data_IF_841260761862
#
_entry.id   IF_841260761862
#
_cell.length_a   1.000
_cell.length_b   1.000
_cell.length_c   1.000
_cell.angle_alpha   90.00
_cell.angle_beta   90.00
_cell.angle_gamma   90.00
#
_symmetry.space_group_name_H-M   'P 1'
#
loop_
_entity.id
_entity.type
_entity.pdbx_description
1 polymer ?
#
# COMPACT_ATOMS: atom_id res chain seq x y z
N UNK A 1 2.09 -50.52 -36.03
CA UNK A 1 2.83 -49.69 -35.64
C UNK A 1 3.21 -48.52 -36.48
N UNK A 2 3.33 -47.50 -37.03
CA UNK A 2 3.55 -46.68 -37.33
C UNK A 2 3.45 -45.13 -37.28
N UNK A 3 4.58 -44.30 -36.78
CA UNK A 3 4.40 -42.87 -36.38
C UNK A 3 3.87 -42.23 -37.06
N UNK A 4 3.25 -41.33 -37.04
CA UNK A 4 2.59 -40.00 -37.49
C UNK A 4 3.29 -39.11 -37.44
N UNK A 5 4.22 -38.27 -37.21
CA UNK A 5 5.06 -37.18 -37.26
C UNK A 5 4.35 -36.30 -38.25
N UNK A 6 4.00 -34.63 -37.43
CA UNK A 6 2.69 -34.18 -38.54
C UNK A 6 4.21 -32.73 -37.70
N UNK A 7 5.04 -32.50 -39.03
CA UNK A 7 5.84 -31.41 -39.47
C UNK A 7 4.80 -30.22 -39.40
N UNK A 8 5.27 -29.58 -38.17
CA UNK A 8 4.87 -28.00 -38.27
C UNK A 8 6.33 -26.64 -39.00
N UNK A 9 5.87 -26.13 -39.83
CA UNK A 9 7.15 -25.66 -40.75
C UNK A 9 6.74 -24.25 -40.21
N UNK A 10 7.79 -23.40 -39.64
CA UNK A 10 7.46 -22.11 -39.32
C UNK A 10 7.68 -21.40 -40.73
N UNK A 11 6.93 -20.36 -41.10
CA UNK A 11 6.62 -20.06 -42.37
C UNK A 11 7.64 -18.34 -41.42
N UNK A 12 9.16 -18.02 -42.00
CA UNK A 12 8.91 -16.27 -41.50
C UNK A 12 9.04 -15.85 -42.92
N UNK A 13 8.10 -14.66 -43.17
CA UNK A 13 7.84 -14.20 -44.47
C UNK A 13 9.23 -12.53 -44.41
N UNK A 14 10.80 -12.62 -44.62
CA UNK A 14 11.32 -11.35 -44.94
C UNK A 14 10.79 -11.35 -46.47
N UNK A 15 10.17 -9.87 -46.97
CA UNK A 15 10.13 -8.99 -47.88
C UNK A 15 9.68 -8.08 -47.69
N UNK A 16 10.86 -6.90 -47.86
CA UNK A 16 10.61 -5.62 -47.95
C UNK A 16 11.48 -4.90 -48.36
N UNK A 17 12.44 -5.35 -49.29
CA UNK A 17 13.84 -4.78 -50.20
C UNK A 17 12.88 -3.67 -51.00
N UNK A 18 13.30 -2.57 -50.67
CA UNK A 18 12.96 -1.31 -51.72
C UNK A 18 14.06 -0.96 -52.39
N UNK A 19 14.63 -1.30 -53.46
CA UNK A 19 15.58 -0.66 -54.72
C UNK A 19 16.10 0.68 -54.21
N UNK A 20 16.98 1.59 -54.13
CA UNK A 20 17.19 2.64 -54.02
C UNK A 20 17.82 3.55 -55.09
N UNK A 21 18.11 2.98 -56.06
CA UNK A 21 19.49 3.43 -56.43
C UNK A 21 18.96 4.45 -57.63
N UNK A 22 17.49 4.79 -57.74
CA UNK A 22 17.37 5.61 -59.04
C UNK A 22 16.39 6.51 -58.44
N UNK A 23 16.79 7.80 -57.98
CA UNK A 23 16.13 9.12 -57.93
C UNK A 23 17.20 10.21 -58.41
N UNK A 24 17.27 10.79 -59.59
CA UNK A 24 18.11 11.78 -60.17
C UNK A 24 17.76 13.21 -59.34
N UNK A 25 18.30 13.27 -58.38
CA UNK A 25 17.94 14.87 -57.54
C UNK A 25 18.38 16.12 -58.44
N UNK A 26 17.90 16.69 -58.82
CA UNK A 26 18.42 18.18 -59.72
C UNK A 26 17.93 19.16 -58.17
N UNK A 27 19.16 19.58 -57.59
CA UNK A 27 19.47 20.50 -56.78
C UNK A 27 18.60 21.48 -56.85
N UNK A 28 17.30 22.33 -56.27
CA UNK A 28 17.30 23.58 -56.28
C UNK A 28 18.22 24.12 -54.69
N UNK A 29 18.98 24.77 -55.37
CA UNK A 29 20.00 25.19 -54.51
C UNK A 29 19.31 26.61 -53.30
N UNK A 30 18.58 26.87 -53.92
CA UNK A 30 17.27 27.46 -52.94
C UNK A 30 16.72 26.54 -51.57
N UNK A 31 16.49 25.82 -52.08
CA UNK A 31 15.91 25.17 -50.35
C UNK A 31 16.69 24.73 -49.66
N UNK A 32 18.10 24.34 -50.29
CA UNK A 32 19.56 24.53 -49.20
C UNK A 32 19.14 26.12 -48.28
N UNK A 33 19.31 27.21 -48.95
CA UNK A 33 19.47 28.44 -48.48
C UNK A 33 18.37 28.79 -47.90
N UNK A 34 17.32 28.06 -48.06
CA UNK A 34 16.00 28.83 -47.15
C UNK A 34 16.41 27.77 -46.06
N UNK A 35 16.54 26.65 -46.23
CA UNK A 35 16.56 25.85 -44.93
C UNK A 35 18.02 26.29 -44.02
N UNK A 36 18.74 27.04 -44.43
CA UNK A 36 20.03 27.37 -43.84
C UNK A 36 19.65 28.97 -42.65
N UNK A 37 18.80 29.89 -43.64
CA UNK A 37 18.06 31.13 -43.44
C UNK A 37 17.03 30.73 -42.22
N UNK A 38 16.44 29.93 -42.36
CA UNK A 38 15.44 29.43 -41.29
C UNK A 38 15.84 28.41 -40.09
N UNK A 39 16.89 27.96 -39.78
CA UNK A 39 18.07 27.62 -39.68
C UNK A 39 18.82 28.57 -38.20
N UNK A 40 19.11 29.40 -38.88
CA UNK A 40 19.81 30.60 -38.58
C UNK A 40 18.70 31.41 -37.83
N UNK A 41 17.64 31.61 -38.14
CA UNK A 41 16.32 32.29 -37.77
C UNK A 41 16.20 31.46 -36.40
N UNK A 42 16.10 30.06 -36.46
CA UNK A 42 15.34 29.66 -35.50
C UNK A 42 16.53 29.49 -34.24
N UNK A 43 18.29 28.83 -34.42
CA UNK A 43 19.20 28.94 -33.54
C UNK A 43 19.82 30.51 -32.58
N UNK A 44 19.57 31.90 -33.81
CA UNK A 44 19.40 32.87 -32.82
C UNK A 44 18.10 33.61 -32.20
N UNK A 45 16.63 33.59 -32.85
CA UNK A 45 15.47 34.00 -32.45
C UNK A 45 14.90 33.69 -31.31
N UNK A 46 15.50 31.98 -31.23
CA UNK A 46 14.77 31.16 -30.49
C UNK A 46 15.31 31.56 -29.22
N UNK A 47 16.35 31.42 -28.69
CA UNK A 47 17.37 31.72 -27.26
C UNK A 47 17.25 32.75 -27.51
N UNK A 48 16.71 33.98 -27.63
CA UNK A 48 16.49 35.53 -28.02
C UNK A 48 15.03 35.61 -26.99
N UNK A 49 14.03 34.92 -28.06
CA UNK A 49 12.73 34.72 -27.30
C UNK A 49 12.54 34.00 -26.03
N UNK A 50 13.10 32.70 -25.70
CA UNK A 50 13.84 31.98 -24.54
C UNK A 50 14.16 32.87 -23.32
N UNK A 51 15.16 33.72 -23.49
CA UNK A 51 15.89 34.48 -22.93
C UNK A 51 15.06 35.43 -22.56
N UNK A 52 14.05 36.15 -23.28
CA UNK A 52 12.97 37.12 -23.13
C UNK A 52 11.90 36.83 -22.64
N UNK A 53 11.80 35.43 -22.29
CA UNK A 53 11.11 34.65 -21.33
C UNK A 53 11.37 34.02 -19.72
N UNK A 54 12.29 34.18 -20.08
CA UNK A 54 13.16 33.83 -18.79
C UNK A 54 13.71 34.81 -17.73
N UNK A 55 13.81 36.07 -18.05
CA UNK A 55 13.80 36.91 -17.29
C UNK A 55 12.55 36.91 -16.53
N UNK A 56 11.68 36.63 -17.39
CA UNK A 56 10.09 37.07 -16.56
C UNK A 56 9.48 35.49 -15.62
N UNK A 57 10.25 34.39 -15.87
CA UNK A 57 9.85 33.16 -15.02
C UNK A 57 10.85 33.54 -13.95
N UNK A 58 10.19 33.61 -12.71
CA UNK A 58 10.57 33.17 -11.77
C UNK A 58 11.22 31.70 -11.29
N UNK A 59 12.46 31.26 -11.55
CA UNK A 59 12.86 29.75 -11.89
C UNK A 59 12.53 29.99 -9.72
N UNK A 60 11.35 29.73 -9.55
CA UNK A 60 11.26 28.30 -8.49
C UNK A 60 12.35 27.50 -8.20
N UNK A 61 13.58 27.86 -8.12
CA UNK A 61 14.37 26.76 -7.63
C UNK A 61 13.44 25.88 -7.00
N UNK A 62 12.81 24.70 -7.26
CA UNK A 62 12.25 23.36 -6.40
C UNK A 62 13.11 23.44 -4.95
N UNK A 63 13.55 24.16 -4.46
CA UNK A 63 14.00 23.94 -2.94
C UNK A 63 12.77 22.56 -2.26
N UNK A 64 13.47 21.67 -2.64
CA UNK A 64 12.96 20.93 -1.98
C UNK A 64 11.63 20.80 -0.88
N UNK A 65 10.86 21.30 -0.64
CA UNK A 65 9.92 22.06 0.51
C UNK A 65 10.04 20.71 1.68
N UNK A 66 10.79 20.97 2.41
CA UNK A 66 10.93 20.53 3.55
C UNK A 66 9.32 20.14 4.07
N UNK A 67 7.98 19.39 4.21
CA UNK A 67 7.43 19.79 5.75
C UNK A 67 7.79 20.54 6.77
N UNK A 68 6.57 20.85 7.17
CA UNK A 68 6.79 21.61 8.47
C UNK A 68 6.80 20.61 9.54
N UNK A 69 8.08 20.74 10.26
CA UNK A 69 8.59 20.06 11.36
C UNK A 69 7.85 19.70 12.35
N UNK A 70 7.48 18.41 12.76
CA UNK A 70 6.71 18.17 13.80
C UNK A 70 7.17 17.11 14.83
N UNK A 71 7.51 18.04 16.10
CA UNK A 71 8.94 17.78 16.71
C UNK A 71 7.46 17.54 18.36
N UNK A 72 7.49 15.98 18.83
CA UNK A 72 7.46 15.93 20.07
C UNK A 72 7.84 15.20 20.92
N UNK A 73 8.71 15.16 21.93
CA UNK A 73 9.79 15.18 22.49
C UNK A 73 9.86 13.61 23.22
N UNK A 74 8.79 13.05 23.01
CA UNK A 74 8.37 11.66 23.34
C UNK A 74 8.10 11.05 22.21
N UNK A 75 7.85 11.37 21.43
CA UNK A 75 7.62 10.57 19.72
C UNK A 75 7.99 9.61 19.73
N UNK A 76 7.17 8.38 19.63
CA UNK A 76 8.27 6.55 19.57
C UNK A 76 7.57 5.63 18.35
N UNK A 77 7.98 5.31 17.46
CA UNK A 77 7.26 4.44 16.47
C UNK A 77 7.97 3.46 16.54
N UNK A 78 7.46 2.05 16.34
CA UNK A 78 7.91 0.93 16.32
C UNK A 78 7.38 -0.23 15.67
N UNK A 79 7.80 -0.67 14.90
CA UNK A 79 7.44 -2.38 14.44
C UNK A 79 6.97 -3.01 15.29
N UNK A 80 5.83 -3.81 14.91
CA UNK A 80 4.77 -4.70 15.79
C UNK A 80 4.62 -5.97 14.73
N UNK A 81 4.65 -6.79 14.98
CA UNK A 81 4.17 -7.90 14.26
C UNK A 81 3.55 -9.32 14.96
N UNK A 82 2.93 -9.79 14.33
CA UNK A 82 1.80 -11.14 15.07
C UNK A 82 2.83 -12.18 14.19
N UNK A 83 3.36 -13.20 14.73
CA UNK A 83 4.19 -14.78 14.31
C UNK A 83 2.90 -15.47 14.13
N UNK A 84 2.74 -16.55 13.40
CA UNK A 84 2.04 -17.75 13.64
C UNK A 84 2.32 -18.50 14.95
N UNK A 85 1.59 -19.00 15.42
CA UNK A 85 1.92 -20.05 16.09
C UNK A 85 2.65 -21.17 15.70
N UNK A 86 3.44 -21.79 16.56
CA UNK A 86 4.54 -22.75 15.89
C UNK A 86 5.36 -22.12 15.29
N UNK A 87 5.70 -21.07 14.62
CA UNK A 87 6.70 -20.47 13.82
C UNK A 87 7.43 -19.99 14.71
N UNK A 88 8.99 -20.15 14.31
CA UNK A 88 9.81 -19.74 15.10
C UNK A 88 10.95 -19.52 13.84
N UNK A 89 11.24 -17.86 14.30
CA UNK A 89 12.74 -17.33 13.35
C UNK A 89 14.15 -17.46 14.29
N UNK A 90 14.59 -17.96 13.85
CA UNK A 90 16.46 -17.45 14.33
C UNK A 90 16.48 -16.49 13.99
N UNK A 91 15.78 -15.22 14.96
CA UNK A 91 16.42 -13.83 14.71
C UNK A 91 16.78 -13.32 16.32
N UNK A 92 17.13 -12.37 16.14
CA UNK A 92 18.22 -11.67 17.11
C UNK A 92 17.11 -10.73 17.91
N UNK A 93 16.28 -10.20 17.09
CA UNK A 93 15.64 -9.09 17.19
C UNK A 93 14.23 -9.49 16.99
N UNK A 94 13.60 -9.56 18.73
CA UNK A 94 12.20 -9.85 18.85
C UNK A 94 11.33 -8.17 18.85
N UNK A 95 10.49 -8.59 18.26
CA UNK A 95 9.29 -7.11 17.97
C UNK A 95 7.70 -7.43 19.03
N UNK A 96 7.70 -6.37 19.08
CA UNK A 96 6.18 -6.13 19.94
C UNK A 96 5.13 -6.75 19.26
N UNK A 97 4.37 -8.21 19.82
CA UNK A 97 2.93 -8.19 19.03
C UNK A 97 2.08 -7.47 18.77
N UNK A 98 1.19 -7.46 18.04
CA UNK A 98 0.18 -7.05 17.13
C UNK A 98 -0.56 -6.66 18.19
N UNK A 99 -0.73 -8.13 19.21
CA UNK A 99 -1.77 -8.40 20.39
C UNK A 99 -1.67 -7.16 21.86
N UNK A 100 -0.01 -7.35 22.06
CA UNK A 100 0.60 -6.41 22.87
C UNK A 100 0.50 -4.95 22.21
N UNK A 101 0.68 -4.67 21.54
CA UNK A 101 0.77 -2.83 20.92
C UNK A 101 -0.96 -3.05 20.85
N UNK A 102 -2.10 -3.18 20.56
CA UNK A 102 -3.24 -3.02 20.82
C UNK A 102 -4.07 -3.20 22.11
N UNK A 103 -3.36 -3.77 22.89
CA UNK A 103 -3.54 -4.09 24.62
C UNK A 103 -2.76 -2.42 24.79
N UNK A 104 -1.70 -2.33 24.58
CA UNK A 104 -1.21 -0.92 25.05
C UNK A 104 -1.62 0.75 24.58
N UNK A 105 -2.56 0.27 23.42
CA UNK A 105 -3.33 1.63 23.00
C UNK A 105 -4.77 1.81 23.74
N UNK A 106 -5.13 0.16 23.87
CA UNK A 106 -6.52 0.51 24.77
C UNK A 106 -6.08 1.00 26.12
N UNK A 107 -4.44 0.32 26.47
CA UNK A 107 -4.46 0.59 28.05
C UNK A 107 -4.13 2.25 28.17
N UNK A 108 -3.65 3.36 26.97
CA UNK A 108 -3.25 4.20 26.99
C UNK A 108 -4.59 5.28 26.94
N UNK A 109 -5.85 4.21 26.72
CA UNK A 109 -6.84 5.43 26.41
C UNK A 109 -7.58 6.10 27.36
N UNK A 110 -7.43 7.70 27.85
CA UNK A 110 -8.57 8.53 28.38
C UNK A 110 -9.44 8.79 27.44
N UNK A 111 -9.98 9.61 26.36
CA UNK A 111 -10.73 9.98 26.40
C UNK A 111 -11.52 9.34 25.36
N UNK A 112 -10.48 8.74 23.96
CA UNK A 112 -11.49 8.33 22.58
C UNK A 112 -10.34 7.01 22.00
N UNK A 113 -11.06 6.32 21.28
CA UNK A 113 -10.54 5.00 20.71
C UNK A 113 -11.25 5.41 19.53
N UNK A 114 -10.59 5.51 18.43
CA UNK A 114 -10.94 5.73 16.93
C UNK A 114 -10.59 4.31 16.08
N UNK A 115 -11.57 3.82 15.69
CA UNK A 115 -10.96 2.40 14.89
C UNK A 115 -11.82 2.54 13.44
N UNK A 116 -10.67 2.31 12.28
CA UNK A 116 -10.72 2.02 10.82
C UNK A 116 -10.86 0.66 10.74
N UNK A 117 -11.61 -0.31 10.12
CA UNK A 117 -10.98 -1.68 10.00
C UNK A 117 -12.49 -2.09 9.08
N UNK A 118 -12.00 -3.05 8.31
CA UNK A 118 -12.83 -4.10 7.40
C UNK A 118 -14.01 -4.67 7.86
N UNK A 119 -13.66 -5.75 8.78
CA UNK A 119 -14.83 -6.65 9.62
C UNK A 119 -13.92 -6.79 10.71
N UNK A 120 -14.80 -7.30 11.59
CA UNK A 120 -14.50 -8.25 12.76
C UNK A 120 -15.06 -9.42 13.29
N UNK A 121 -14.02 -10.42 13.84
CA UNK A 121 -14.21 -11.20 14.10
C UNK A 121 -12.87 -11.99 15.32
N UNK A 122 -13.31 -11.41 16.62
CA UNK A 122 -12.58 -11.56 17.79
C UNK A 122 -12.47 -12.64 18.31
N UNK A 123 -13.74 -13.83 17.96
CA UNK A 123 -13.62 -14.92 18.96
C UNK A 123 -13.72 -15.48 17.96
N UNK A 124 -13.99 -17.34 18.29
CA UNK A 124 -13.80 -17.98 17.24
C UNK A 124 -14.89 -18.32 17.01
N UNK A 125 -16.08 -17.58 17.34
CA UNK A 125 -17.37 -18.12 17.10
C UNK A 125 -17.85 -18.03 15.30
N UNK A 126 -17.20 -17.43 15.15
CA UNK A 126 -17.06 -17.59 12.90
C UNK A 126 -17.17 -18.93 12.77
N UNK A 127 -15.97 -19.82 13.23
CA UNK A 127 -16.09 -21.14 13.24
C UNK A 127 -16.75 -22.31 13.16
N UNK A 128 -17.84 -22.05 13.55
CA UNK A 128 -18.96 -23.41 13.63
C UNK A 128 -19.50 -23.77 15.11
N UNK A 129 -19.07 -25.19 15.19
CA UNK A 129 -18.87 -25.68 16.43
C UNK A 129 -17.60 -25.78 17.64
N UNK A 130 -16.49 -25.43 16.27
CA UNK A 130 -14.95 -25.62 16.90
C UNK A 130 -14.67 -24.21 17.67
N UNK A 131 -14.41 -24.50 18.82
CA UNK A 131 -13.85 -23.57 19.67
C UNK A 131 -12.03 -23.92 19.77
N UNK A 132 -11.77 -22.50 19.38
CA UNK A 132 -10.20 -22.88 19.22
C UNK A 132 -9.57 -21.91 20.31
N UNK A 133 -8.50 -22.28 21.16
CA UNK A 133 -7.58 -21.87 22.72
C UNK A 133 -7.17 -20.52 21.80
N UNK A 134 -6.48 -20.84 20.57
CA UNK A 134 -5.78 -19.84 19.92
C UNK A 134 -6.49 -18.23 19.90
N UNK A 135 -7.89 -17.97 20.15
CA UNK A 135 -9.01 -17.01 19.63
C UNK A 135 -8.76 -16.25 21.22
N UNK A 136 -7.84 -16.82 22.31
CA UNK A 136 -7.67 -15.59 23.81
C UNK A 136 -7.53 -14.27 23.68
N UNK A 137 -6.42 -14.27 22.24
CA UNK A 137 -5.73 -13.06 22.48
C UNK A 137 -7.00 -12.00 21.83
N UNK A 138 -7.47 -12.22 20.97
CA UNK A 138 -8.73 -11.55 20.55
C UNK A 138 -9.96 -11.31 21.10
N UNK A 139 -10.47 -12.28 21.90
CA UNK A 139 -11.36 -12.42 23.14
C UNK A 139 -10.74 -10.99 24.09
N UNK A 140 -9.46 -11.16 24.99
CA UNK A 140 -9.10 -10.34 25.59
C UNK A 140 -9.26 -9.08 24.96
N UNK A 141 -8.88 -8.29 23.71
CA UNK A 141 -8.94 -7.50 22.90
C UNK A 141 -10.01 -6.89 23.08
N UNK A 142 -11.54 -7.85 22.79
CA UNK A 142 -12.73 -7.01 22.94
C UNK A 142 -13.41 -6.94 24.21
N UNK A 143 -12.86 -7.83 25.22
CA UNK A 143 -12.93 -7.47 26.56
C UNK A 143 -12.23 -6.31 27.18
N UNK A 144 -10.99 -5.88 26.87
CA UNK A 144 -10.45 -4.81 27.07
C UNK A 144 -11.44 -3.13 26.38
N UNK A 145 -11.60 -3.20 25.05
CA UNK A 145 -12.58 -2.40 24.69
C UNK A 145 -14.27 -2.33 25.66
N UNK A 146 -15.08 -3.67 25.59
CA UNK A 146 -16.07 -3.57 26.74
C UNK A 146 -16.17 -3.25 28.01
N UNK A 147 -14.66 -2.99 28.70
CA UNK A 147 -14.36 -2.46 29.87
C UNK A 147 -13.79 -1.06 29.63
N UNK A 148 -13.30 -0.33 28.13
CA UNK A 148 -13.16 0.75 28.27
C UNK A 148 -14.40 1.39 28.08
N UNK A 149 -15.51 1.28 27.57
CA UNK A 149 -17.20 1.53 27.53
C UNK A 149 -17.57 1.37 28.51
N UNK A 150 -17.60 0.47 29.33
CA UNK A 150 -18.52 0.43 30.56
C UNK A 150 -17.99 0.79 32.07
N UNK A 151 -16.77 1.39 31.43
CA UNK A 151 -15.99 0.71 33.85
C UNK A 151 -15.37 2.33 33.23
N UNK A 152 -14.36 2.69 31.59
CA UNK A 152 -13.83 4.03 32.57
C UNK A 152 -14.15 4.91 31.08
N UNK A 153 -15.68 4.74 30.81
CA UNK A 153 -16.04 5.92 30.08
C UNK A 153 -15.85 6.23 28.48
N UNK A 154 -15.05 5.82 28.09
CA UNK A 154 -14.08 5.99 26.88
C UNK A 154 -15.40 6.43 25.57
N UNK A 155 -15.21 7.50 24.79
CA UNK A 155 -15.72 7.15 23.86
C UNK A 155 -15.31 6.65 22.92
N UNK A 156 -15.88 5.50 22.48
CA UNK A 156 -15.29 4.35 20.96
C UNK A 156 -16.05 4.78 19.79
N UNK A 157 -15.61 5.12 18.40
CA UNK A 157 -15.81 5.48 17.62
C UNK A 157 -15.43 4.68 16.67
N UNK A 158 -16.55 3.71 15.69
CA UNK A 158 -15.81 2.36 15.15
C UNK A 158 -16.43 3.02 13.16
N UNK A 159 -15.13 3.04 12.10
CA UNK A 159 -16.06 2.92 11.25
C UNK A 159 -15.79 1.39 10.95
N UNK A 160 -16.57 0.49 10.05
CA UNK A 160 -16.26 -0.95 9.20
C UNK A 160 -16.86 -0.86 7.91
N UNK A 161 -16.62 -1.31 6.83
CA UNK A 161 -16.88 -1.91 5.85
C UNK A 161 -18.64 -2.23 6.11
N UNK A 162 -19.50 -1.96 5.41
CA UNK A 162 -20.84 -1.95 5.00
C UNK A 162 -21.18 -3.25 4.13
N UNK A 163 -20.36 -3.73 3.45
CA UNK A 163 -20.38 -5.09 2.85
C UNK A 163 -20.20 -6.51 3.64
N UNK A 164 -19.67 -6.20 4.84
CA UNK A 164 -18.98 -6.74 5.68
C UNK A 164 -19.51 -6.95 6.93
N UNK A 165 -20.00 -5.91 7.02
CA UNK A 165 -20.68 -6.13 8.36
C UNK A 165 -21.57 -7.17 9.29
N UNK A 166 -22.13 -7.70 8.61
CA UNK A 166 -22.90 -9.44 8.30
C UNK A 166 -22.14 -9.87 9.36
N UNK A 167 -20.51 -9.86 9.01
CA UNK A 167 -19.35 -11.29 9.90
C UNK A 167 -19.11 -10.50 11.07
N UNK A 168 -19.67 -9.05 11.24
CA UNK A 168 -19.04 -8.16 12.25
C UNK A 168 -20.33 -7.65 13.05
N UNK A 169 -21.40 -8.53 13.01
CA UNK A 169 -22.53 -8.18 13.76
C UNK A 169 -22.25 -8.72 14.67
N UNK A 170 -22.03 -9.87 15.84
CA UNK A 170 -22.12 -10.13 17.07
C UNK A 170 -20.83 -9.40 17.45
N UNK A 171 -19.40 -8.75 17.34
CA UNK A 171 -18.77 -8.22 17.92
C UNK A 171 -19.39 -6.59 18.25
N UNK A 172 -19.36 -6.24 17.25
CA UNK A 172 -19.85 -4.85 16.78
C UNK A 172 -21.27 -4.27 17.71
N UNK A 173 -22.16 -5.09 17.35
CA UNK A 173 -23.42 -5.30 18.20
C UNK A 173 -23.24 -5.37 19.79
N UNK A 174 -21.90 -6.11 20.17
CA UNK A 174 -22.09 -5.74 21.82
C UNK A 174 -21.34 -5.01 22.40
N UNK A 175 -20.01 -3.79 20.98
CA UNK A 175 -19.83 -2.61 21.48
C UNK A 175 -20.44 -1.82 21.63
N UNK A 176 -21.80 -1.79 20.59
CA UNK A 176 -22.89 -0.87 20.42
C UNK A 176 -23.82 -0.77 21.60
N UNK A 177 -24.06 -1.80 22.34
CA UNK A 177 -24.54 -2.46 23.09
C UNK A 177 -24.14 -1.44 24.67
N UNK A 178 -22.73 -1.32 24.81
CA UNK A 178 -21.99 -0.81 25.92
C UNK A 178 -21.78 0.59 25.48
N UNK A 179 -22.41 1.67 24.22
CA UNK A 179 -22.19 2.72 24.11
C UNK A 179 -21.06 2.84 22.86
N UNK A 180 -20.49 1.63 22.20
CA UNK A 180 -19.71 2.31 20.87
C UNK A 180 -20.58 2.74 20.14
N UNK A 181 -19.90 3.72 19.43
CA UNK A 181 -20.80 4.48 17.66
C UNK A 181 -19.98 3.92 16.61
N UNK A 182 -20.83 2.99 16.52
CA UNK A 182 -19.87 2.18 14.94
C UNK A 182 -21.59 2.92 13.63
N UNK A 183 -20.45 3.30 12.52
CA UNK A 183 -20.47 3.26 11.75
C UNK A 183 -20.18 2.38 10.47
N UNK A 184 -21.00 2.47 9.21
CA UNK A 184 -20.84 1.57 8.40
C UNK A 184 -20.25 2.43 6.95
N UNK A 185 -19.56 1.87 6.76
CA UNK A 185 -19.57 3.47 5.26
C UNK A 185 -19.32 2.00 4.12
N UNK A 186 -20.09 2.72 3.28
CA UNK A 186 -20.86 2.14 2.09
C UNK A 186 -20.30 2.52 0.70
N UNK A 187 -18.96 1.43 0.55
CA UNK A 187 -18.00 2.25 -0.85
C UNK A 187 -18.57 1.75 -2.25
N UNK A 188 -19.37 0.55 -2.16
CA UNK A 188 -20.40 0.57 -3.13
C UNK A 188 -21.46 1.67 -3.57
N UNK A 189 -21.73 2.19 -2.45
CA UNK A 189 -22.74 3.35 -2.88
C UNK A 189 -21.97 4.59 -3.21
N UNK A 190 -20.57 4.56 -2.76
CA UNK A 190 -20.22 5.77 -2.90
C UNK A 190 -19.26 5.55 -4.29
N UNK A 191 -18.77 4.92 -4.73
CA UNK A 191 -18.07 4.48 -6.04
C UNK A 191 -18.38 3.34 -7.11
N UNK A 192 -19.85 4.07 -7.21
CA UNK A 192 -20.39 3.36 -8.81
C UNK A 192 -20.26 1.64 -8.46
N UNK A 193 -21.14 1.04 -7.03
CA UNK A 193 -21.02 -0.88 -7.01
C UNK A 193 -19.74 -1.46 -6.71
N UNK A 194 -18.46 -0.54 -6.63
CA UNK A 194 -17.30 -1.01 -6.22
C UNK A 194 -16.00 -0.50 -4.67
N UNK A 195 -15.60 -1.11 -4.46
CA UNK A 195 -14.55 -0.80 -3.70
C UNK A 195 -15.46 -1.66 -2.08
N UNK A 196 -14.62 -1.37 -1.14
CA UNK A 196 -14.53 -1.89 0.64
C UNK A 196 -13.96 -1.09 1.55
N UNK A 197 -14.09 -0.67 2.47
CA UNK A 197 -13.15 -0.38 3.64
C UNK A 197 -12.06 -0.92 3.93
N UNK A 198 -10.90 -0.79 3.32
CA UNK A 198 -9.66 -2.13 4.10
C UNK A 198 -8.90 -1.27 4.86
N UNK A 199 -9.10 -0.36 5.23
CA UNK A 199 -7.95 0.34 5.85
C UNK A 199 -7.89 -0.48 7.48
N UNK A 200 -6.83 -1.20 8.38
CA UNK A 200 -6.88 -1.14 9.49
C UNK A 200 -5.98 0.15 10.33
N UNK A 201 -6.96 0.45 10.89
CA UNK A 201 -6.10 1.96 11.83
C UNK A 201 -6.56 2.43 12.83
N UNK A 202 -5.71 1.98 14.34
CA UNK A 202 -6.50 2.51 15.45
C UNK A 202 -6.10 4.15 15.50
N UNK A 203 -6.77 5.07 15.89
CA UNK A 203 -6.29 5.94 17.10
C UNK A 203 -6.91 6.20 18.58
N UNK A 204 -5.86 7.05 19.37
CA UNK A 204 -5.96 7.08 20.30
C UNK A 204 -5.80 8.39 20.73
N UNK A 205 -6.79 9.31 21.51
CA UNK A 205 -6.61 10.34 22.37
C UNK A 205 -5.78 11.67 21.01
N UNK A 206 -5.70 10.89 19.80
CA UNK A 206 -5.09 12.28 18.94
C UNK A 206 -3.93 12.11 19.02
N UNK A 207 -3.24 11.29 19.85
CA UNK A 207 -2.07 11.31 20.26
C UNK A 207 -0.88 9.79 20.22
N UNK A 208 -2.26 8.61 20.00
CA UNK A 208 -1.40 7.27 19.52
C UNK A 208 -2.02 6.64 18.43
N UNK A 209 -1.28 5.91 17.85
CA UNK A 209 -1.86 4.88 16.95
C UNK A 209 -1.42 3.57 16.62
N UNK A 210 -2.17 2.92 15.92
CA UNK A 210 -1.65 2.21 15.27
C UNK A 210 -2.13 1.61 13.48
N UNK A 211 -1.04 1.22 12.52
CA UNK A 211 -1.42 1.34 11.19
C UNK A 211 -0.85 -0.19 11.05
N UNK A 212 -1.57 -0.72 10.52
CA UNK A 212 -0.64 -2.49 9.65
C UNK A 212 -1.96 -3.03 9.22
N UNK A 213 -1.23 -4.53 8.96
CA UNK A 213 -1.90 -5.38 7.74
C UNK A 213 -3.11 -6.04 8.63
N UNK A 214 -2.62 -6.43 9.66
CA UNK A 214 -4.30 -7.08 10.95
C UNK A 214 -5.23 -6.60 11.06
N UNK A 215 -6.06 -7.61 10.45
CA UNK A 215 -7.59 -7.18 10.36
C UNK A 215 -7.74 -7.39 12.03
N UNK A 216 -9.86 -6.65 12.06
CA UNK A 216 -10.13 -7.36 13.76
C UNK A 216 -10.42 -8.72 13.86
N UNK A 217 -9.20 -9.32 13.86
CA UNK A 217 -9.39 -10.65 13.93
C UNK A 217 -8.64 -11.33 14.95
N UNK A 218 -9.13 -12.64 15.53
CA UNK A 218 -8.63 -13.20 16.26
C UNK A 218 -7.52 -13.79 15.63
N UNK A 219 -7.45 -14.75 14.60
CA UNK A 219 -6.58 -15.13 13.79
C UNK A 219 -5.33 -13.97 13.29
N UNK A 220 -5.51 -12.74 13.44
CA UNK A 220 -4.54 -12.12 12.70
C UNK A 220 -3.44 -11.84 14.08
N UNK A 221 -4.41 -12.24 15.29
CA UNK A 221 -3.26 -11.86 16.54
C UNK A 221 -2.43 -13.73 16.44
N UNK A 222 -2.78 -14.13 16.16
CA UNK A 222 -2.31 -15.69 16.50
C UNK A 222 -1.60 -16.49 15.47
N UNK A 223 -2.57 -16.25 14.09
CA UNK A 223 -2.47 -17.42 13.54
C UNK A 223 -1.80 -17.31 11.91
N UNK A 224 -1.61 -15.58 11.53
CA UNK A 224 -1.20 -14.92 10.68
C UNK A 224 -0.20 -14.22 10.79
N UNK A 225 0.82 -14.20 9.72
CA UNK A 225 1.62 -13.35 9.93
C UNK A 225 1.27 -11.62 9.63
N UNK A 226 1.52 -11.07 10.15
CA UNK A 226 0.81 -9.78 10.08
C UNK A 226 2.12 -8.60 10.46
N UNK A 227 2.45 -7.29 10.11
CA UNK A 227 3.33 -6.02 10.55
C UNK A 227 2.30 -5.02 10.63
N UNK A 228 2.63 -4.03 11.55
CA UNK A 228 2.16 -2.95 11.58
C UNK A 228 3.16 -2.10 12.36
N UNK A 229 2.61 -0.87 12.72
CA UNK A 229 3.61 0.28 13.48
C UNK A 229 2.26 0.88 14.56
N UNK A 230 2.88 0.72 15.70
CA UNK A 230 2.76 1.36 16.79
C UNK A 230 3.15 2.94 16.55
N UNK A 231 2.77 3.93 16.96
CA UNK A 231 2.90 5.03 17.39
C UNK A 231 2.79 6.01 18.20
N UNK A 232 3.51 6.48 19.57
CA UNK A 232 2.96 6.45 20.42
C UNK A 232 3.33 8.20 21.44
N UNK A 233 2.77 8.98 21.70
CA UNK A 233 3.08 9.72 22.06
C UNK A 233 3.42 10.85 20.84
N UNK A 234 2.79 10.81 19.79
CA UNK A 234 2.66 11.41 18.29
C UNK A 234 1.77 12.32 18.05
N UNK A 235 1.56 13.32 19.17
CA UNK A 235 0.23 13.76 18.77
C UNK A 235 0.04 14.71 17.44
N UNK A 236 1.79 15.87 17.17
CA UNK A 236 1.01 16.04 15.75
C UNK A 236 1.07 15.51 14.59
N UNK A 237 2.14 14.63 15.00
CA UNK A 237 1.48 12.99 13.30
C UNK A 237 0.15 12.86 13.66
N UNK A 238 -0.33 12.09 14.49
CA UNK A 238 -1.49 11.82 14.86
C UNK A 238 -2.47 12.78 14.39
N UNK A 239 -2.53 14.22 14.13
CA UNK A 239 -3.45 15.05 13.73
C UNK A 239 -3.48 14.56 12.34
N UNK A 240 -2.70 14.77 11.39
CA UNK A 240 -2.72 14.49 10.35
C UNK A 240 -3.40 12.77 9.80
N UNK A 241 -2.91 11.73 10.77
CA UNK A 241 -3.63 10.79 10.26
C UNK A 241 -4.96 10.46 10.86
N UNK A 242 -5.58 11.24 11.71
CA UNK A 242 -6.95 11.58 11.97
C UNK A 242 -8.25 12.36 10.98
N UNK A 243 -7.06 13.04 10.33
CA UNK A 243 -8.21 13.22 8.79
C UNK A 243 -8.27 12.23 8.17
N UNK A 244 -7.70 11.51 7.92
CA UNK A 244 -8.27 10.00 7.24
C UNK A 244 -9.17 9.70 7.52
N UNK A 245 -8.97 9.10 9.19
CA UNK A 245 -10.51 8.81 10.05
C UNK A 245 -11.70 9.42 9.72
N UNK A 246 -11.36 11.11 9.84
CA UNK A 246 -12.63 11.79 9.98
C UNK A 246 -13.21 11.55 8.33
N UNK A 247 -12.46 11.22 6.91
CA UNK A 247 -13.32 11.15 5.95
C UNK A 247 -13.82 9.95 5.78
N UNK A 248 -13.46 8.71 6.54
CA UNK A 248 -14.33 7.77 6.21
C UNK A 248 -15.54 7.89 7.54
N UNK A 249 -15.62 8.48 8.57
CA UNK A 249 -16.27 8.63 9.47
C UNK A 249 -17.70 9.65 8.82
N UNK A 250 -17.15 10.56 8.29
CA UNK A 250 -18.12 11.68 7.29
C UNK A 250 -18.65 10.85 6.03
N UNK A 251 -18.37 10.15 5.60
CA UNK A 251 -18.95 9.55 4.59
C UNK A 251 -19.68 8.27 5.38
N UNK A 252 -19.24 7.68 6.30
CA UNK A 252 -20.22 6.34 6.81
C UNK A 252 -21.87 7.35 8.04
N UNK A 253 -22.30 7.95 7.16
CA UNK A 253 -23.71 8.55 7.46
C UNK A 253 -24.32 8.07 6.29
N UNK A 254 -25.69 8.13 6.73
CA UNK A 254 -26.94 7.99 5.63
C UNK A 254 -26.61 9.13 4.53
N UNK A 255 -27.17 8.97 3.93
CA UNK A 255 -26.90 9.80 2.05
C UNK A 255 -25.60 10.54 2.13
N UNK A 256 -24.83 10.16 2.59
CA UNK A 256 -23.09 10.81 2.29
C UNK A 256 -22.99 10.91 0.55
N UNK A 257 -22.75 11.76 0.06
CA UNK A 257 -21.52 12.05 -1.17
C UNK A 257 -20.12 12.16 -0.97
N UNK A 258 -19.23 11.64 -1.55
CA UNK A 258 -17.89 12.45 -1.93
C UNK A 258 -18.28 13.67 -2.09
N UNK A 259 -17.82 14.93 -1.58
CA UNK A 259 -17.96 16.05 -1.94
C UNK A 259 -16.85 16.59 -3.59
N UNK A 260 -17.11 17.26 -4.20
CA UNK A 260 -16.32 17.98 -5.01
C UNK A 260 -15.08 18.27 -4.48
N UNK A 261 -15.19 18.88 -3.29
CA UNK A 261 -13.88 19.72 -2.83
C UNK A 261 -14.13 19.21 -1.80
N UNK A 262 -13.48 18.60 -0.68
CA UNK A 262 -13.07 18.36 0.41
C UNK A 262 -13.08 19.52 1.25
N UNK A 263 -13.52 19.92 2.56
CA UNK A 263 -13.65 20.78 3.25
C UNK A 263 -11.71 20.94 3.29
N UNK A 264 -11.57 22.29 3.50
CA UNK A 264 -9.79 22.97 3.99
C UNK A 264 -9.36 22.53 5.50
N UNK A 265 -9.79 22.02 6.18
CA UNK A 265 -10.06 21.35 7.77
C UNK A 265 -9.46 19.79 7.47
N UNK A 266 -9.15 19.01 6.08
CA UNK A 266 -9.07 17.82 5.92
C UNK A 266 -7.27 17.89 4.92
N UNK A 267 -7.17 18.89 4.87
CA UNK A 267 -6.18 18.86 3.52
C UNK A 267 -4.87 19.29 4.74
N UNK A 268 -3.94 18.27 3.91
CA UNK A 268 -2.61 18.27 4.38
C UNK A 268 -1.32 18.92 3.42
N UNK A 269 -0.67 19.38 4.43
CA UNK A 269 0.80 19.81 3.79
C UNK A 269 2.24 18.82 3.48
N UNK A 270 1.41 17.61 4.07
CA UNK A 270 2.14 16.67 4.07
C UNK A 270 1.93 15.62 3.08
N UNK A 271 2.71 15.36 2.53
CA UNK A 271 3.11 14.57 0.92
C UNK A 271 4.45 13.68 0.54
N UNK A 272 4.45 13.14 -0.36
CA UNK A 272 5.62 12.71 -0.94
C UNK A 272 6.74 13.67 -1.48
N UNK A 273 6.42 15.14 -1.78
CA UNK A 273 7.28 15.64 -2.31
C UNK A 273 8.01 16.61 -0.99
N UNK A 274 6.78 16.81 0.06
CA UNK A 274 6.96 17.56 1.43
C UNK A 274 6.64 16.70 2.11
N UNK A 275 7.39 15.82 2.71
CA UNK A 275 7.32 14.86 4.39
C UNK A 275 7.22 15.58 5.43
N UNK A 276 6.42 15.26 6.40
CA UNK A 276 6.53 15.91 7.65
C UNK A 276 7.59 15.29 7.96
N UNK A 277 8.55 16.14 8.92
CA UNK A 277 10.03 16.04 9.21
C UNK A 277 9.56 15.92 10.92
N UNK A 278 9.99 14.74 11.48
CA UNK A 278 10.17 14.28 13.10
C UNK A 278 11.01 13.29 13.53
N UNK A 279 10.89 14.39 14.87
CA UNK A 279 12.63 13.72 15.89
C UNK A 279 11.79 12.13 16.39
N UNK A 280 12.22 11.10 16.04
CA UNK A 280 11.51 9.74 16.86
C UNK A 280 12.79 9.33 17.96
N UNK A 281 12.07 9.33 19.17
CA UNK A 281 12.97 8.53 20.32
C UNK A 281 13.16 6.83 19.46
N UNK A 282 14.66 7.22 20.32
CA UNK A 282 15.35 6.12 20.17
C UNK A 282 16.33 5.98 18.59
N UNK A 283 16.29 6.89 17.85
CA UNK A 283 17.03 6.99 16.66
C UNK A 283 17.64 8.29 16.54
N UNK A 284 18.92 8.36 16.23
CA UNK A 284 19.87 9.40 16.12
C UNK A 284 19.53 10.37 14.84
N UNK A 285 18.80 9.82 14.03
CA UNK A 285 18.59 10.75 12.57
C UNK A 285 16.67 11.17 12.75
N UNK A 286 16.88 12.28 11.39
CA UNK A 286 15.19 12.96 11.37
C UNK A 286 14.52 12.08 10.33
N UNK A 287 13.55 11.35 10.95
CA UNK A 287 12.45 10.58 9.76
C UNK A 287 12.07 11.42 9.17
N UNK A 288 11.39 11.09 8.02
CA UNK A 288 10.25 11.65 7.10
C UNK A 288 9.30 11.39 6.60
N UNK A 289 7.86 11.31 6.94
CA UNK A 289 6.91 10.40 6.71
C UNK A 289 5.96 11.26 6.27
N UNK A 290 4.71 10.19 5.87
CA UNK A 290 3.71 11.19 5.35
C UNK A 290 2.40 9.67 5.34
N UNK A 291 1.49 10.10 5.48
CA UNK A 291 0.10 9.31 5.21
C UNK A 291 -0.41 9.46 3.92
N UNK A 292 -0.15 8.16 3.86
CA UNK A 292 -1.25 8.05 2.20
C UNK A 292 -2.78 7.59 2.38
N UNK A 293 -3.76 7.60 1.16
CA UNK A 293 -5.36 6.97 1.08
C UNK A 293 -5.47 6.52 -0.18
N UNK A 294 -6.50 6.15 -0.20
CA UNK A 294 -7.10 5.45 -1.33
C UNK A 294 -9.11 5.17 -1.12
N UNK A 295 -9.46 5.39 -2.40
CA UNK A 295 -8.90 6.18 -3.72
C UNK A 295 -8.80 7.41 -3.83
N UNK A 296 -8.63 7.87 -5.13
CA UNK A 296 -8.00 9.36 -5.50
C UNK A 296 -9.24 10.61 -4.60
N UNK A 297 -10.43 9.84 -5.09
CA UNK A 297 -11.87 10.32 -4.69
C UNK A 297 -11.90 11.01 -3.09
N UNK A 298 -11.32 10.04 -2.21
CA UNK A 298 -11.29 10.09 -0.73
C UNK A 298 -9.70 11.35 -0.26
N UNK A 299 -9.08 11.16 -1.22
CA UNK A 299 -8.34 11.94 -0.69
C UNK A 299 -7.72 13.24 -0.95
N UNK A 300 -8.22 14.10 0.14
CA UNK A 300 -8.32 15.56 0.34
C UNK A 300 -7.41 16.47 -0.25
N UNK A 301 -7.21 17.20 -0.09
CA UNK A 301 -5.98 18.36 -1.22
C UNK A 301 -4.84 17.95 -0.26
N UNK A 302 -3.88 17.89 -1.07
CA UNK A 302 -1.83 17.51 -0.75
C UNK A 302 -2.65 15.83 -0.08
N UNK A 303 -3.20 15.18 -0.14
CA UNK A 303 -2.85 13.66 0.58
C UNK A 303 -2.26 13.34 -0.78
N UNK A 304 -1.04 12.46 -0.48
CA UNK A 304 -0.84 11.58 -1.69
C UNK A 304 -1.36 10.12 -1.72
N UNK A 305 -2.22 9.70 -2.76
CA UNK A 305 -2.53 8.60 -3.05
C UNK A 305 -1.90 7.50 -3.08
N UNK A 306 -2.46 6.57 -2.75
CA UNK A 306 -1.59 4.79 -2.38
C UNK A 306 -0.58 4.27 -3.67
N UNK A 307 -1.68 4.44 -4.78
CA UNK A 307 -1.07 3.77 -6.27
C UNK A 307 0.44 4.66 -6.84
N UNK A 308 0.00 6.16 -6.36
CA UNK A 308 1.48 7.20 -6.66
C UNK A 308 2.54 7.19 -5.76
N UNK A 309 2.25 6.52 -4.67
CA UNK A 309 3.62 6.08 -3.13
C UNK A 309 3.84 5.29 -3.95
N UNK A 310 3.24 4.10 -4.15
CA UNK A 310 4.13 2.93 -4.28
C UNK A 310 5.03 2.86 -5.82
N UNK A 311 3.96 3.39 -6.71
CA UNK A 311 5.01 3.58 -7.99
C UNK A 311 6.06 4.80 -7.47
N UNK A 312 5.98 5.79 -6.78
CA UNK A 312 7.06 6.39 -6.47
C UNK A 312 8.06 5.92 -6.06
N UNK A 313 7.72 4.97 -4.64
CA UNK A 313 8.94 4.65 -4.24
C UNK A 313 9.86 3.36 -4.88
N UNK A 314 8.97 2.43 -5.78
CA UNK A 314 9.96 1.92 -6.76
C UNK A 314 10.53 2.33 -7.66
N UNK A 315 9.93 3.85 -8.41
CA UNK A 315 10.86 4.41 -9.42
C UNK A 315 12.23 4.78 -8.38
N UNK A 316 11.88 5.09 -7.06
CA UNK A 316 13.07 6.61 -6.42
C UNK A 316 14.26 5.53 -6.08
N UNK A 317 13.67 3.90 -5.94
CA UNK A 317 15.13 3.02 -5.52
C UNK A 317 15.85 3.16 -6.73
N UNK A 318 17.66 2.88 -6.14
CA UNK A 318 18.46 3.09 -6.55
C UNK A 318 19.35 1.49 -6.67
N UNK A 319 19.01 0.93 -5.82
CA UNK A 319 20.04 -0.29 -5.84
C UNK A 319 19.09 -1.62 -5.32
N UNK A 320 17.86 -1.24 -4.53
CA UNK A 320 16.91 -2.55 -4.19
C UNK A 320 15.47 -2.11 -3.87
N UNK A 321 14.66 -3.11 -4.63
CA UNK A 321 13.41 -2.97 -4.23
C UNK A 321 12.74 -4.48 -3.55
N UNK A 322 12.71 -4.57 -2.27
CA UNK A 322 12.50 -5.63 -1.71
C UNK A 322 10.55 -5.64 -0.73
N UNK A 323 9.90 -6.50 -1.66
CA UNK A 323 8.23 -6.22 -0.97
C UNK A 323 7.86 -7.87 -0.73
N UNK A 324 7.34 -7.87 0.38
CA UNK A 324 6.78 -8.82 0.93
C UNK A 324 4.66 -8.34 0.90
N UNK A 325 3.94 -9.21 0.53
CA UNK A 325 2.55 -9.35 -0.26
C UNK A 325 1.98 -10.51 0.00
N UNK A 326 0.94 -10.42 0.53
CA UNK A 326 -0.28 -11.96 0.35
C UNK A 326 -0.20 -12.70 -1.34
N UNK A 327 -0.54 -11.59 -2.20
CA UNK A 327 -0.87 -12.41 -3.42
C UNK A 327 -0.71 -11.13 -4.26
N UNK A 328 -0.21 -11.54 -5.56
CA UNK A 328 0.33 -10.81 -6.68
C UNK A 328 -0.25 -10.82 -7.98
N UNK A 329 -1.20 -9.91 -8.33
CA UNK A 329 -1.64 -10.57 -9.86
C UNK A 329 -1.99 -8.29 -10.34
N UNK A 330 -1.06 -8.91 -11.21
CA UNK A 330 -1.40 -7.66 -12.46
C UNK A 330 -2.65 -7.39 -12.95
N UNK A 331 -4.11 -7.62 -12.25
CA UNK A 331 -5.34 -7.76 -12.05
C UNK A 331 -6.00 -7.13 -11.68
N UNK A 332 -7.39 -6.40 -11.97
CA UNK A 332 -8.81 -5.70 -10.88
C UNK A 332 -9.02 -6.98 -10.57
N UNK A 333 -8.86 -8.02 -9.61
CA UNK A 333 -9.37 -8.89 -9.59
C UNK A 333 -11.10 -9.25 -9.06
N UNK A 334 -11.56 -8.30 -8.53
CA UNK A 334 -13.00 -8.02 -7.49
C UNK A 334 -14.01 -7.27 -8.80
N UNK A 335 -13.85 -7.48 -9.92
CA UNK A 335 -14.47 -7.36 -11.29
C UNK A 335 -14.77 -8.47 -12.38
N UNK A 336 -15.59 -8.35 -12.86
CA UNK A 336 -16.32 -9.43 -13.52
C UNK A 336 -16.55 -8.38 -15.30
N UNK A 337 -16.01 -8.88 -16.04
CA UNK A 337 -14.99 -9.60 -16.17
C UNK A 337 -13.49 -8.87 -15.56
N UNK A 338 -12.35 -9.46 -15.08
CA UNK A 338 -11.57 -9.08 -14.92
C UNK A 338 -10.18 -8.78 -15.92
N UNK A 339 -10.01 -7.54 -15.71
CA UNK A 339 -9.40 -6.54 -16.36
C UNK A 339 -7.54 -6.42 -15.73
N UNK A 340 -7.12 -6.20 -16.93
CA UNK A 340 -5.59 -6.25 -16.73
C UNK A 340 -5.50 -5.00 -16.18
N UNK A 341 -4.00 -4.89 -14.81
CA UNK A 341 -3.88 -3.55 -14.67
C UNK A 341 -2.67 -3.50 -14.24
N UNK A 342 -1.69 -2.75 -15.46
CA UNK A 342 -0.29 -3.29 -15.10
C UNK A 342 0.53 -2.68 -14.18
N UNK A 343 -0.20 -1.40 -13.56
CA UNK A 343 0.73 -0.12 -13.29
C UNK A 343 1.49 -0.29 -12.29
N UNK A 344 1.69 -1.08 -11.16
CA UNK A 344 3.21 -1.74 -10.42
C UNK A 344 4.02 -2.82 -11.33
N UNK A 345 3.11 -3.87 -11.60
CA UNK A 345 4.50 -4.41 -12.41
C UNK A 345 5.03 -3.86 -13.66
N UNK A 346 4.52 -3.25 -14.86
CA UNK A 346 5.44 -2.33 -15.03
C UNK A 346 6.63 -1.32 -14.60
N UNK A 347 6.36 -0.84 -13.30
CA UNK A 347 7.38 0.00 -12.02
C UNK A 347 8.17 -0.78 -12.01
N UNK A 348 7.90 -2.65 -11.43
CA UNK A 348 8.66 -3.55 -11.10
C UNK A 348 9.70 -3.96 -12.49
N UNK A 349 8.95 -4.11 -14.00
CA UNK A 349 10.03 -4.61 -14.62
C UNK A 349 10.69 -3.38 -14.90
N UNK A 350 9.81 -2.10 -15.26
CA UNK A 350 10.93 -1.02 -15.80
C UNK A 350 12.12 -0.59 -14.66
N UNK A 351 12.43 -0.86 -13.48
CA UNK A 351 13.47 -0.58 -13.00
C UNK A 351 14.80 -1.69 -12.83
N UNK A 352 13.61 -2.82 -13.16
CA UNK A 352 15.09 -4.01 -12.95
C UNK A 352 15.72 -3.96 -14.41
N UNK A 353 15.15 -3.38 -15.46
CA UNK A 353 15.51 -3.32 -17.08
C UNK A 353 16.14 -2.83 -17.17
N UNK A 354 16.06 -1.35 -16.97
CA UNK A 354 16.33 0.34 -17.39
C UNK A 354 17.36 0.60 -16.31
N UNK A 355 17.47 -0.12 -14.80
CA UNK A 355 17.80 0.95 -13.61
C UNK A 355 18.94 -0.32 -13.50
N UNK A 356 19.21 -1.68 -13.58
CA UNK A 356 19.14 -2.77 -12.66
C UNK A 356 18.93 -2.78 -11.28
N UNK A 357 17.87 -2.45 -10.97
CA UNK A 357 17.74 -2.10 -9.48
C UNK A 357 17.37 -3.92 -8.90
N UNK A 358 17.80 -4.32 -7.80
CA UNK A 358 17.47 -5.28 -7.32
C UNK A 358 16.22 -5.47 -7.16
N UNK A 359 15.60 -6.88 -7.17
CA UNK A 359 14.06 -7.05 -7.19
C UNK A 359 14.17 -8.11 -6.08
N UNK A 360 13.36 -8.44 -5.02
CA UNK A 360 13.22 -9.01 -4.15
C UNK A 360 11.96 -9.75 -3.95
N UNK A 361 10.96 -10.34 -3.97
CA UNK A 361 8.69 -10.84 -4.25
C UNK A 361 9.10 -11.96 -2.74
N UNK A 362 8.84 -11.59 -1.78
CA UNK A 362 8.03 -13.10 -0.30
C UNK A 362 6.48 -12.33 -0.89
N UNK A 363 6.02 -13.90 -1.53
CA UNK A 363 4.77 -13.93 -1.58
C UNK A 363 4.40 -15.15 -0.90
N UNK A 364 3.10 -14.61 -0.36
CA UNK A 364 2.52 -15.84 0.22
C UNK A 364 1.70 -16.94 -0.30
N UNK A 365 2.23 -18.29 0.09
CA UNK A 365 1.70 -19.95 -0.47
C UNK A 365 0.39 -20.27 1.02
N UNK A 366 -0.64 -20.58 0.31
CA UNK A 366 -1.63 -20.76 1.31
C UNK A 366 -2.62 -21.51 0.26
N UNK A 367 -3.59 -21.94 1.44
CA UNK A 367 -4.77 -22.90 1.15
C UNK A 367 -5.51 -22.10 -0.20
N UNK A 368 -5.57 -20.42 -0.13
CA UNK A 368 -6.50 -19.67 -0.99
C UNK A 368 -5.60 -19.11 -2.03
N UNK A 369 -4.42 -19.72 -2.22
CA UNK A 369 -3.61 -18.91 -3.19
C UNK A 369 -4.47 -19.50 -4.77
N UNK A 370 -4.51 -18.79 -5.75
CA UNK A 370 -4.95 -18.42 -6.73
C UNK A 370 -3.78 -19.05 -7.38
N UNK A 371 -4.03 -20.01 -8.61
CA UNK A 371 -3.33 -21.06 -9.27
C UNK A 371 -2.61 -20.27 -10.97
N UNK A 372 -3.39 -18.86 -11.10
CA UNK A 372 -2.86 -17.90 -11.92
C UNK A 372 -1.94 -16.96 -11.62
N UNK A 373 -1.58 -17.01 -10.26
CA UNK A 373 -0.77 -15.78 -9.63
C UNK A 373 0.71 -16.38 -10.24
N UNK A 374 0.97 -17.86 -10.42
CA UNK A 374 2.16 -18.43 -10.53
C UNK A 374 2.75 -18.05 -11.83
N UNK A 375 1.65 -17.58 -12.91
CA UNK A 375 1.77 -17.05 -13.88
C UNK A 375 2.49 -16.37 -14.09
N UNK A 376 1.65 -15.32 -13.57
CA UNK A 376 2.63 -13.72 -13.29
C UNK A 376 4.02 -13.69 -12.52
N UNK A 377 4.25 -14.52 -11.59
CA UNK A 377 5.33 -14.35 -10.74
C UNK A 377 6.16 -15.27 -11.77
N UNK A 378 6.26 -16.18 -12.10
CA UNK A 378 6.75 -16.89 -13.64
C UNK A 378 7.50 -15.88 -14.51
N UNK A 379 6.44 -15.36 -15.29
CA UNK A 379 6.74 -14.27 -15.84
C UNK A 379 7.66 -12.96 -15.26
N UNK A 380 7.96 -12.64 -13.98
CA UNK A 380 8.38 -11.66 -13.33
C UNK A 380 9.86 -12.48 -13.13
N UNK A 381 10.00 -13.41 -12.71
CA UNK A 381 11.23 -14.59 -12.02
C UNK A 381 11.67 -14.91 -14.05
N UNK A 382 11.62 -14.61 -15.05
CA UNK A 382 11.91 -14.90 -16.16
C UNK A 382 12.90 -13.97 -16.32
N UNK A 383 12.47 -12.40 -15.87
CA UNK A 383 13.51 -11.29 -16.16
C UNK A 383 14.98 -11.33 -15.66
N UNK A 384 15.00 -12.09 -14.55
CA UNK A 384 16.47 -12.51 -14.08
C UNK A 384 17.38 -13.13 -14.59
N UNK A 385 18.35 -12.35 -15.03
CA UNK A 385 20.10 -13.01 -15.59
C UNK A 385 19.82 -12.21 -17.22
N UNK A 386 18.32 -11.50 -17.31
CA UNK A 386 18.55 -10.86 -18.78
C UNK A 386 20.10 -9.89 -18.54
N UNK A 387 21.23 -9.90 -20.07
CA UNK A 387 22.08 -8.98 -19.55
C UNK A 387 21.87 -8.15 -20.90
N UNK A 388 22.06 -6.57 -20.42
CA UNK A 388 22.43 -5.32 -21.31
C UNK A 388 23.98 -5.08 -20.87
N UNK A 389 24.44 -4.95 -21.71
CA UNK A 389 25.80 -4.52 -21.63
C UNK A 389 26.78 -5.20 -20.52
N UNK A 390 27.57 -4.90 -19.06
CA UNK A 390 27.90 -5.18 -18.30
C UNK A 390 26.85 -5.76 -17.21
N UNK A 391 25.94 -5.05 -16.86
CA UNK A 391 24.68 -5.41 -16.28
C UNK A 391 23.90 -6.74 -16.62
N UNK A 392 23.72 -7.13 -15.40
CA UNK A 392 22.39 -8.33 -15.35
C UNK A 392 21.37 -7.52 -14.11
N UNK A 393 20.26 -8.01 -14.49
CA UNK A 393 19.39 -7.95 -14.25
C UNK A 393 18.71 -9.21 -13.01
N UNK A 394 18.75 -8.10 -11.63
CA UNK A 394 18.25 -9.36 -10.81
C UNK A 394 16.91 -9.38 -9.97
N UNK A 395 16.16 -10.01 -9.97
CA UNK A 395 14.77 -10.66 -9.61
C UNK A 395 14.78 -12.42 -9.31
N UNK A 396 14.26 -11.82 -8.04
CA UNK A 396 13.96 -12.55 -7.31
C UNK A 396 12.68 -12.80 -6.64
N UNK A 397 12.24 -14.11 -6.83
CA UNK A 397 10.85 -14.62 -6.40
C UNK A 397 10.73 -15.65 -5.54
N UNK A 398 10.37 -15.54 -4.09
CA UNK A 398 10.44 -16.52 -3.25
C UNK A 398 8.77 -16.62 -2.77
N UNK A 399 8.28 -17.75 -2.59
CA UNK A 399 7.38 -18.15 -1.71
C UNK A 399 7.54 -18.46 0.01
N UNK A 400 6.62 -17.92 0.90
CA UNK A 400 6.46 -17.91 2.28
C UNK A 400 5.29 -18.38 2.54
N UNK A 401 5.79 -20.01 3.05
CA UNK A 401 4.79 -20.68 3.38
C UNK A 401 4.77 -21.15 5.03
N UNK A 402 3.28 -20.78 5.77
CA UNK A 402 3.07 -21.21 7.38
C UNK A 402 3.54 -22.61 6.71
N UNK A 403 3.82 -23.30 8.19
CA UNK A 403 3.53 -25.36 8.91
C UNK A 403 2.14 -24.75 9.46
N UNK A 404 1.69 -26.03 9.26
CA UNK A 404 0.39 -26.40 9.33
C UNK A 404 0.11 -27.71 10.15
N UNK A 405 -0.26 -27.92 11.39
CA UNK A 405 -0.61 -29.09 11.64
C UNK A 405 -1.86 -29.63 11.43
N UNK A 406 -2.40 -30.58 11.43
CA UNK A 406 -3.85 -31.07 11.61
C UNK A 406 -5.04 -30.26 12.18
N UNK A 407 -4.72 -29.88 13.27
CA UNK A 407 -5.50 -28.68 14.19
C UNK A 407 -5.88 -27.81 13.64
N UNK A 408 -4.82 -27.16 13.05
CA UNK A 408 -4.41 -25.75 12.39
C UNK A 408 -5.11 -25.70 11.15
N UNK A 409 -5.36 -26.41 10.49
CA UNK A 409 -5.63 -26.73 8.80
C UNK A 409 -7.54 -26.53 9.22
N UNK A 410 -8.14 -27.26 10.23
CA UNK A 410 -9.34 -26.67 10.24
C UNK A 410 -9.69 -25.02 11.05
N UNK A 411 -8.97 -24.24 11.18
CA UNK A 411 -8.54 -23.03 11.19
C UNK A 411 -9.10 -22.35 9.59
N UNK A 412 -9.94 -21.31 9.44
CA UNK A 412 -10.18 -21.11 8.23
C UNK A 412 -9.73 -19.39 8.41
N UNK A 413 -9.02 -19.41 6.85
CA UNK A 413 -8.68 -18.07 6.10
C UNK A 413 -7.50 -17.96 7.33
N UNK A 414 -6.53 -18.79 7.85
CA UNK A 414 -5.22 -18.89 8.66
C UNK A 414 -4.10 -19.33 7.75
N UNK A 415 -2.79 -19.13 9.12
CA UNK A 415 -1.79 -19.80 8.28
C UNK A 415 -1.03 -19.21 6.94
N UNK A 416 -1.05 -18.02 7.12
CA UNK A 416 -0.31 -17.05 5.81
C UNK A 416 -0.05 -15.58 6.28
N UNK A 417 1.11 -15.37 5.17
CA UNK A 417 1.99 -14.21 5.35
C UNK A 417 0.76 -13.12 5.00
N UNK A 418 0.29 -12.33 5.58
CA UNK A 418 -0.52 -11.18 5.07
C UNK A 418 0.25 -9.47 5.13
N UNK A 419 1.26 -9.85 5.69
CA UNK A 419 1.99 -8.49 5.39
C UNK A 419 1.88 -7.73 4.52
N UNK A 420 2.04 -6.23 4.05
CA UNK A 420 2.23 -5.41 2.89
C UNK A 420 3.07 -4.49 3.59
N UNK A 421 3.99 -4.73 2.77
CA UNK A 421 5.37 -3.91 2.77
C UNK A 421 6.68 -3.70 1.68
N UNK A 422 6.95 -2.59 1.52
CA UNK A 422 7.92 -2.56 0.84
C UNK A 422 9.31 -1.55 1.49
N UNK A 423 10.64 -2.12 1.26
CA UNK A 423 11.60 -1.46 1.24
C UNK A 423 12.53 -1.49 0.55
N UNK A 424 13.32 -0.04 0.19
CA UNK A 424 14.30 0.41 -0.85
C UNK A 424 15.18 0.74 0.21
N UNK A 425 16.48 1.07 -0.85
CA UNK A 425 17.60 1.78 -0.33
C UNK A 425 17.07 3.23 0.30
N UNK A 426 15.77 3.56 -0.09
CA UNK A 426 16.15 5.25 0.62
C UNK A 426 14.43 5.12 1.07
N UNK A 427 13.31 4.67 1.16
CA UNK A 427 12.31 4.36 1.28
C UNK A 427 11.96 3.07 2.26
N UNK A 428 10.61 2.86 3.27
CA UNK A 428 9.70 1.99 3.66
C UNK A 428 8.26 2.24 3.36
N UNK A 429 7.95 1.58 3.02
CA UNK A 429 6.18 1.74 2.66
C UNK A 429 5.32 0.41 3.49
N UNK A 430 4.22 0.97 4.65
CA UNK A 430 3.61 -0.10 5.19
C UNK A 430 2.43 0.46 4.63
N UNK A 431 1.91 -0.53 3.91
CA UNK A 431 0.43 -1.10 3.85
C UNK A 431 -0.42 -1.34 4.91
N UNK A 432 -1.75 -0.60 4.41
CA UNK A 432 -3.13 -0.78 5.56
C UNK A 432 -3.74 -1.81 5.30
#
# INVERSE_FOLDING_TARGET
MTSNKVNVQMIVTDQAGVDVDKLQYRRPAYVAVGFVLALTAFVVLFPALVNSRMLGMKFNVFTKRIGPRCDDSYCKVELVESIPENVTFNETVAHLSTFNAWKTLITKANKTIKIASCYWSLTSNDTGHFHFSSAWQGEEILKLLKRSLSARKINVEIVTDAQSYNKSRRNLEELAKLGAKVRRLDMKKLLNSSGILHTKMWIIDDKHAYVGSANMDWRSLTEVKELGVLITNCSCMIKDLVKNFIVYWKLAVKDAVIPVTWPTSLSTLYDIESPMVVSLRGMKDIARLFFTNSPQSLCPRGRTNDIYAIVSVINRARKFVYISVMDYHPLIEYRKPELFWPVIDNALRKVALENFVEIRLLISRWRHTRKDMYHFLKSLKALNGIENGADKVKFEVKLFEVPVSKAQEKIPYARVNHNKYMITDNAAFIGI
#
